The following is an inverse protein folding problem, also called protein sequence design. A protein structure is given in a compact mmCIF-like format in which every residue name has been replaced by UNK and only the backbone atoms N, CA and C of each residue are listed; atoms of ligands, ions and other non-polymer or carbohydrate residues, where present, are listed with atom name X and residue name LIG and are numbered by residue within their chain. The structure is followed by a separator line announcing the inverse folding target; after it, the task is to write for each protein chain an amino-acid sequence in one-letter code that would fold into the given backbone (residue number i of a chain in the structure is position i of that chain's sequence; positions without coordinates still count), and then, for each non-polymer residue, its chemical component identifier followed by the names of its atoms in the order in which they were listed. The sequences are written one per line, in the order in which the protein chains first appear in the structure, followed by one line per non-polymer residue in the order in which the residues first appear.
data_IF_495787744448
#
_entry.id   IF_495787744448
#
_cell.length_a   1.000
_cell.length_b   1.000
_cell.length_c   1.000
_cell.angle_alpha   90.00
_cell.angle_beta   90.00
_cell.angle_gamma   90.00
#
_symmetry.space_group_name_H-M   'P 1'
#
loop_
_entity.id
_entity.type
_entity.pdbx_description
1 polymer ?
#
# COMPACT_ATOMS: atom_id res chain seq x y z
N UNK A 1 -1.79 20.87 -5.95
CA UNK A 1 -2.17 19.61 -6.10
C UNK A 1 -2.68 18.81 -5.10
N UNK A 2 -1.98 18.76 -4.26
CA UNK A 2 -2.32 17.79 -3.23
C UNK A 2 -3.49 17.95 -2.45
N UNK A 3 -4.31 19.37 -1.78
CA UNK A 3 -5.69 19.79 -1.85
C UNK A 3 -6.51 19.56 -2.80
N UNK A 4 -6.30 19.68 -3.78
CA UNK A 4 -7.10 19.57 -4.73
C UNK A 4 -7.62 17.25 -4.64
N UNK A 5 -6.93 16.65 -4.89
CA UNK A 5 -6.62 15.54 -4.82
C UNK A 5 -7.11 15.29 -3.48
N UNK A 6 -6.99 15.87 -2.46
CA UNK A 6 -8.04 15.28 -1.16
C UNK A 6 -9.05 15.53 -0.81
N UNK A 7 -9.34 17.27 -1.64
CA UNK A 7 -11.42 17.30 -1.83
C UNK A 7 -11.72 16.72 -2.39
N UNK A 8 -11.00 15.78 -3.73
CA UNK A 8 -11.67 14.65 -4.53
C UNK A 8 -12.07 13.34 -3.96
N UNK A 9 -10.72 13.01 -3.40
CA UNK A 9 -10.79 11.77 -2.25
C UNK A 9 -11.83 11.92 -1.12
N UNK A 10 -12.28 12.86 -0.41
CA UNK A 10 -13.52 13.45 0.39
C UNK A 10 -14.65 13.28 -0.18
N UNK A 11 -14.82 13.71 -1.08
CA UNK A 11 -16.08 14.00 -1.73
C UNK A 11 -16.48 12.67 -2.34
N UNK A 12 -15.64 11.65 -2.66
CA UNK A 12 -15.67 10.20 -3.00
C UNK A 12 -16.34 9.02 -1.14
N UNK A 13 -15.54 9.66 -0.74
CA UNK A 13 -15.70 9.18 0.59
C UNK A 13 -17.22 9.33 1.27
N UNK A 14 -17.48 10.84 0.98
CA UNK A 14 -19.05 11.68 1.60
C UNK A 14 -19.48 10.80 0.36
N UNK A 15 -19.62 10.22 -0.50
CA UNK A 15 -20.49 9.60 -1.18
C UNK A 15 -21.69 11.00 -2.37
N UNK A 16 -20.75 12.01 -2.06
CA UNK A 16 -21.19 13.30 -2.88
C UNK A 16 -20.60 13.30 -4.12
N UNK A 17 -19.60 12.28 -5.16
CA UNK A 17 -19.33 12.40 -6.45
C UNK A 17 -19.13 10.57 -6.53
N UNK A 18 -19.61 10.17 -7.20
CA UNK A 18 -20.05 8.87 -7.85
C UNK A 18 -19.02 8.48 -8.56
N UNK A 19 -17.98 7.21 -8.48
CA UNK A 19 -17.02 6.72 -9.48
C UNK A 19 -17.63 6.27 -10.70
N UNK A 20 -16.50 6.41 -11.76
CA UNK A 20 -17.02 6.10 -12.82
C UNK A 20 -17.39 4.82 -13.09
N UNK A 21 -18.01 4.26 -13.70
CA UNK A 21 -18.81 3.17 -13.65
C UNK A 21 -17.18 1.87 -14.22
N UNK A 22 -16.65 2.25 -14.95
CA UNK A 22 -15.66 1.29 -15.13
C UNK A 22 -14.23 1.10 -13.74
N UNK A 23 -14.61 1.39 -12.44
CA UNK A 23 -14.45 1.53 -11.00
C UNK A 23 -15.11 1.26 -9.94
N UNK A 24 -16.65 1.19 -10.99
CA UNK A 24 -17.35 0.97 -9.44
C UNK A 24 -18.36 -0.77 -9.97
N UNK A 25 -17.80 -1.13 -11.42
CA UNK A 25 -18.83 -2.52 -11.95
C UNK A 25 -18.14 -3.92 -11.14
N UNK A 26 -19.68 -4.45 -10.24
CA UNK A 26 -19.30 -5.31 -9.71
C UNK A 26 -18.26 -5.76 -7.91
N UNK A 27 -17.68 -4.47 -7.54
CA UNK A 27 -16.75 -3.90 -6.14
C UNK A 27 -18.32 -4.03 -5.33
N UNK A 28 -18.03 -5.09 -4.22
CA UNK A 28 -19.08 -4.51 -3.32
C UNK A 28 -18.66 -3.64 -2.52
N UNK A 29 -19.25 -2.57 -1.96
CA UNK A 29 -19.05 -1.50 -1.01
C UNK A 29 -19.61 -1.78 0.44
N UNK A 30 -17.92 -1.52 1.65
CA UNK A 30 -18.48 -2.08 2.43
C UNK A 30 -18.20 -0.79 3.31
N UNK A 31 -19.42 0.53 2.82
CA UNK A 31 -19.82 1.74 3.58
C UNK A 31 -19.53 1.41 5.49
N UNK A 32 -20.24 0.92 5.92
CA UNK A 32 -20.00 0.19 7.75
C UNK A 32 -18.94 0.04 8.18
N UNK A 33 -18.14 -0.59 7.36
CA UNK A 33 -16.54 -0.80 7.74
C UNK A 33 -15.68 0.38 7.84
N UNK A 34 -16.37 1.03 6.45
CA UNK A 34 -15.10 1.91 6.32
C UNK A 34 -15.41 2.86 7.21
N UNK A 35 -16.61 3.04 7.61
CA UNK A 35 -16.97 4.15 8.77
C UNK A 35 -16.71 3.65 10.13
N UNK A 36 -16.45 2.86 10.19
CA UNK A 36 -16.16 2.12 11.63
C UNK A 36 -14.75 2.38 11.60
N UNK A 37 -13.60 1.95 10.79
CA UNK A 37 -12.60 1.98 10.60
C UNK A 37 -11.49 3.42 10.56
N UNK A 38 -12.43 4.07 9.90
CA UNK A 38 -12.25 5.57 9.57
C UNK A 38 -12.38 6.61 11.56
N UNK A 39 -12.64 6.28 12.72
CA UNK A 39 -12.82 6.50 13.37
C UNK A 39 -12.01 6.76 13.83
N UNK A 40 -11.58 8.06 15.06
CA UNK A 40 -10.96 8.34 15.99
C UNK A 40 -10.45 7.13 17.02
N UNK A 41 -11.14 6.24 17.62
CA UNK A 41 -11.51 5.15 18.88
C UNK A 41 -10.23 4.02 17.54
N UNK A 42 -10.52 3.69 16.67
CA UNK A 42 -10.06 2.36 16.01
C UNK A 42 -8.47 2.87 15.46
N UNK A 43 -8.23 3.89 15.22
CA UNK A 43 -6.83 4.98 15.24
C UNK A 43 -6.28 4.86 15.87
N UNK A 44 -7.10 5.96 17.58
CA UNK A 44 -6.16 5.58 19.24
C UNK A 44 -5.51 4.00 19.25
N UNK A 45 -6.70 3.27 18.79
CA UNK A 45 -6.46 1.89 19.05
C UNK A 45 -5.13 0.98 18.59
N UNK A 46 -5.41 1.30 17.16
CA UNK A 46 -3.80 0.69 16.20
C UNK A 46 -2.65 1.22 17.19
N UNK A 47 -2.28 2.85 17.49
CA UNK A 47 -1.66 3.49 18.42
C UNK A 47 -0.95 2.80 19.33
N UNK A 48 -2.43 2.87 20.44
CA UNK A 48 -2.50 1.91 21.69
C UNK A 48 -1.57 0.90 21.94
N UNK A 49 -1.82 -0.32 20.50
CA UNK A 49 -1.61 -2.03 20.55
C UNK A 49 0.14 -1.91 19.48
N UNK A 50 0.28 -0.94 18.75
CA UNK A 50 1.76 -0.78 18.46
C UNK A 50 2.71 -0.80 20.32
N UNK A 51 2.28 0.37 20.55
CA UNK A 51 3.10 0.76 21.93
C UNK A 51 3.02 -0.30 23.03
N UNK A 52 1.57 -1.10 22.72
CA UNK A 52 1.77 -2.46 23.73
C UNK A 52 2.81 -3.43 23.40
N UNK A 53 3.00 -4.00 21.93
CA UNK A 53 3.99 -4.46 21.72
C UNK A 53 5.27 -4.06 21.78
N UNK A 54 5.81 -2.83 22.36
CA UNK A 54 7.01 -2.28 22.35
C UNK A 54 7.24 -2.93 23.59
N UNK A 55 6.29 -1.94 24.89
CA UNK A 55 5.90 -2.50 25.92
C UNK A 55 6.17 -3.26 26.29
N UNK A 56 5.71 -4.96 25.53
CA UNK A 56 5.74 -6.15 25.84
C UNK A 56 6.70 -6.83 25.69
N UNK A 57 7.70 -6.64 24.45
CA UNK A 57 8.41 -6.91 24.11
C UNK A 57 9.82 -6.71 24.81
N UNK A 58 9.92 -5.33 25.13
CA UNK A 58 11.48 -4.57 25.46
C UNK A 58 11.22 -4.26 26.98
N UNK A 59 10.38 -4.50 27.87
CA UNK A 59 10.02 -3.72 29.08
C UNK A 59 9.16 -5.10 30.07
N UNK A 60 8.36 -5.96 29.58
CA UNK A 60 7.70 -6.97 30.33
C UNK A 60 8.53 -8.23 30.51
N UNK A 61 8.59 -8.44 28.77
CA UNK A 61 9.19 -10.21 28.68
C UNK A 61 11.09 -9.80 28.09
N UNK A 62 11.64 -8.59 28.41
CA UNK A 62 12.88 -7.80 27.71
C UNK A 62 13.87 -8.82 27.00
N UNK A 63 12.73 -8.99 25.71
CA UNK A 63 13.11 -10.08 24.86
C UNK A 63 14.62 -9.54 24.22
N UNK A 64 15.46 -10.75 23.74
CA UNK A 64 17.07 -11.02 23.19
C UNK A 64 17.04 -10.22 22.19
N UNK A 65 18.06 -8.75 22.25
CA UNK A 65 18.02 -8.16 21.44
C UNK A 65 17.22 -7.15 21.24
N UNK A 66 16.11 -6.85 22.00
CA UNK A 66 15.53 -5.56 22.17
C UNK A 66 16.10 -4.54 23.24
N UNK A 67 15.93 -3.27 23.17
CA UNK A 67 16.62 -2.53 23.62
C UNK A 67 15.44 -1.02 23.97
N UNK A 68 15.91 -0.57 25.36
CA UNK A 68 14.95 1.13 25.27
C UNK A 68 15.06 2.58 24.32
N UNK A 69 16.19 2.25 23.39
CA UNK A 69 16.18 3.18 22.55
C UNK A 69 15.23 2.70 21.33
N UNK A 70 14.87 1.89 21.18
CA UNK A 70 13.78 0.98 20.32
C UNK A 70 12.10 1.94 20.43
N UNK A 71 12.16 2.57 21.33
CA UNK A 71 10.98 3.18 21.60
C UNK A 71 10.82 4.42 20.66
N UNK A 72 12.06 4.71 20.51
CA UNK A 72 12.19 6.02 19.62
C UNK A 72 11.63 5.14 17.79
N UNK A 73 11.39 4.30 17.57
CA UNK A 73 10.78 3.52 16.22
C UNK A 73 9.18 3.59 15.76
N UNK A 74 8.58 4.17 16.95
CA UNK A 74 7.20 4.02 17.47
C UNK A 74 6.36 5.46 16.29
N UNK A 75 7.45 6.43 16.48
CA UNK A 75 6.45 7.46 15.44
C UNK A 75 6.64 6.91 14.06
N UNK A 76 7.99 6.17 13.80
CA UNK A 76 8.15 6.01 12.40
C UNK A 76 6.89 4.95 12.11
N UNK A 77 6.25 3.45 13.30
CA UNK A 77 5.46 3.00 12.50
C UNK A 77 4.21 3.54 12.96
N UNK A 78 3.62 4.40 13.51
CA UNK A 78 2.56 5.10 13.38
C UNK A 78 2.46 5.60 11.79
N UNK A 79 3.78 6.36 11.37
CA UNK A 79 3.62 6.95 9.97
C UNK A 79 4.29 6.31 9.05
N UNK A 80 4.32 4.76 9.10
CA UNK A 80 4.83 4.13 8.22
C UNK A 80 3.63 4.21 6.48
N UNK A 81 2.37 4.17 7.05
CA UNK A 81 1.49 4.02 5.63
C UNK A 81 1.63 5.37 5.36
N UNK A 82 1.17 6.38 5.03
CA UNK A 82 1.43 8.09 4.70
C UNK A 82 3.18 7.90 4.19
N UNK A 83 4.03 7.91 4.92
CA UNK A 83 5.15 7.52 4.49
C UNK A 83 5.30 6.90 3.52
N UNK A 84 5.54 5.47 3.41
CA UNK A 84 5.39 4.35 1.73
C UNK A 84 4.13 4.91 0.68
N UNK A 85 3.19 5.36 0.88
CA UNK A 85 2.64 6.37 0.17
C UNK A 85 3.26 7.37 -0.90
N UNK A 86 3.72 8.07 -0.02
CA UNK A 86 4.56 8.99 -0.46
C UNK A 86 5.79 8.51 -0.85
N UNK A 87 6.48 7.92 -0.39
CA UNK A 87 7.61 6.96 -1.22
C UNK A 87 7.40 6.49 -2.55
N UNK A 88 6.48 5.85 -2.78
CA UNK A 88 6.20 5.03 -4.17
C UNK A 88 5.64 6.15 -4.81
N UNK A 89 4.99 7.12 -4.60
CA UNK A 89 4.66 8.39 -5.59
C UNK A 89 5.45 9.24 -5.87
N UNK A 90 6.42 9.33 -5.10
CA UNK A 90 7.42 10.25 -5.40
C UNK A 90 9.01 9.71 -6.20
N UNK A 91 9.16 8.64 -5.91
CA UNK A 91 10.27 7.88 -5.99
C UNK A 91 9.61 7.36 -7.33
N UNK A 92 8.34 6.76 -7.72
CA UNK A 92 7.92 6.58 -8.55
C UNK A 92 7.53 7.44 -10.05
N UNK A 93 7.79 8.39 -9.74
CA UNK A 93 7.86 9.61 -10.77
C UNK A 93 9.04 10.45 -10.88
N UNK A 94 9.74 10.18 -10.20
CA UNK A 94 11.31 10.89 -10.31
C UNK A 94 12.41 9.87 -10.53
N UNK A 95 12.33 8.94 -9.66
CA UNK A 95 14.00 7.90 -9.96
C UNK A 95 13.72 6.63 -10.20
N UNK A 96 14.75 6.08 -11.03
CA UNK A 96 14.69 4.95 -11.78
C UNK A 96 14.91 5.04 -13.18
N UNK A 97 14.12 3.91 -13.60
CA UNK A 97 14.18 3.21 -14.89
C UNK A 97 12.89 3.03 -15.65
N UNK A 98 12.54 3.37 -16.96
CA UNK A 98 11.59 3.12 -17.63
C UNK A 98 11.11 1.91 -18.27
N UNK A 99 10.30 0.88 -18.59
CA UNK A 99 9.76 -0.11 -19.39
C UNK A 99 9.47 0.45 -20.70
N UNK A 100 8.06 1.36 -20.23
CA UNK A 100 7.00 1.86 -21.52
C UNK A 100 7.66 3.32 -21.57
N UNK A 101 7.20 4.19 -22.49
CA UNK A 101 6.85 5.14 -23.02
C UNK A 101 4.99 5.68 -22.18
N UNK A 102 4.77 5.65 -21.60
CA UNK A 102 3.46 6.16 -21.09
C UNK A 102 3.02 7.45 -21.31
N UNK A 103 3.99 8.13 -21.42
CA UNK A 103 3.97 10.00 -21.29
C UNK A 103 3.28 10.33 -19.78
N UNK A 104 3.94 10.12 -19.23
CA UNK A 104 3.75 10.59 -17.30
C UNK A 104 4.35 10.42 -16.62
N UNK A 105 5.28 10.54 -16.79
CA UNK A 105 7.35 10.72 -15.89
C UNK A 105 7.27 9.29 -14.83
N UNK A 106 6.09 8.29 -15.07
CA UNK A 106 6.31 7.04 -14.48
C UNK A 106 7.54 6.64 -14.41
N UNK A 107 8.19 5.63 -13.59
CA UNK A 107 9.59 5.21 -12.89
C UNK A 107 9.48 3.72 -12.39
N UNK A 108 10.16 2.77 -12.67
CA UNK A 108 10.45 1.68 -11.91
C UNK A 108 11.43 1.96 -10.85
N UNK A 109 11.44 2.33 -9.70
CA UNK A 109 12.63 2.49 -8.26
C UNK A 109 13.29 1.34 -7.96
N UNK A 110 12.76 0.32 -8.33
CA UNK A 110 13.78 -1.03 -7.18
C UNK A 110 13.64 -1.47 -8.43
N UNK A 111 14.61 -2.93 -8.70
CA UNK A 111 14.29 -3.87 -9.74
C UNK A 111 14.29 -5.30 -8.65
N UNK A 112 14.57 -5.21 -7.47
CA UNK A 112 14.06 -5.93 -6.35
C UNK A 112 12.72 -4.99 -5.48
N UNK A 113 12.40 -4.77 -5.53
CA UNK A 113 10.76 -4.19 -4.77
C UNK A 113 10.40 -5.06 -3.47
N UNK A 114 10.96 -5.23 -2.76
CA UNK A 114 10.90 -6.43 -1.20
C UNK A 114 10.19 -4.99 -0.11
N UNK A 115 10.63 -3.79 -0.07
CA UNK A 115 10.19 -3.08 0.91
C UNK A 115 8.78 -2.66 0.75
N UNK A 116 8.37 -1.98 -0.88
CA UNK A 116 7.05 -1.83 -1.12
C UNK A 116 6.34 -2.70 -1.26
N UNK A 117 6.47 -4.21 -1.83
CA UNK A 117 6.25 -5.11 -1.83
C UNK A 117 5.39 -4.95 -3.54
N UNK A 118 6.51 -4.71 -4.64
CA UNK A 118 6.09 -4.36 -5.74
C UNK A 118 5.65 -3.42 -6.08
N UNK A 119 5.23 -1.91 -5.31
CA UNK A 119 4.37 -1.20 -5.32
C UNK A 119 5.51 0.08 -6.37
N UNK A 120 6.63 -0.28 -6.06
CA UNK A 120 8.06 0.33 -6.97
C UNK A 120 7.63 -0.28 -8.33
N UNK A 121 7.19 -0.67 -8.67
CA UNK A 121 7.58 -0.96 -10.28
C UNK A 121 5.95 0.22 -11.00
N UNK A 122 6.13 1.23 -10.46
CA UNK A 122 4.94 2.28 -11.20
C UNK A 122 4.69 2.18 -12.91
N UNK A 123 5.97 2.39 -13.21
CA UNK A 123 5.94 2.13 -14.76
C UNK A 123 5.42 0.97 -15.43
N UNK A 124 5.81 -0.12 -14.93
CA UNK A 124 4.40 -1.55 -15.32
C UNK A 124 3.32 -0.81 -15.08
N UNK A 125 3.24 -1.00 -13.86
CA UNK A 125 1.68 -0.77 -13.01
C UNK A 125 0.75 0.44 -14.00
N UNK A 126 1.39 1.63 -14.77
CA UNK A 126 0.96 2.72 -15.43
C UNK A 126 0.47 2.11 -16.50
N UNK A 127 1.05 1.17 -17.32
CA UNK A 127 1.53 0.51 -18.96
C UNK A 127 0.16 -0.40 -18.72
N UNK A 128 0.25 -1.59 -17.37
CA UNK A 128 -0.86 -2.22 -17.62
C UNK A 128 -1.43 -2.58 -16.00
N UNK A 129 -2.55 -2.06 -15.71
CA UNK A 129 -3.18 -1.57 -14.40
C UNK A 129 -3.87 -2.88 -13.53
N UNK A 130 -4.52 -3.31 -14.85
CA UNK A 130 -5.48 -5.10 -14.47
C UNK A 130 -4.03 -6.35 -14.43
N UNK A 131 -2.77 -5.80 -14.89
CA UNK A 131 -2.20 -6.84 -14.56
C UNK A 131 -1.61 -7.39 -13.01
N UNK A 132 -1.81 -8.78 -12.37
CA UNK A 132 -1.48 -8.86 -10.78
C UNK A 132 0.19 -9.08 -10.25
N UNK A 133 0.30 -9.23 -11.82
CA UNK A 133 2.02 -9.22 -11.84
C UNK A 133 2.79 -7.75 -12.31
N UNK A 134 3.33 -7.07 -10.88
CA UNK A 134 4.05 -6.01 -11.60
C UNK A 134 4.91 -5.98 -12.09
N UNK A 135 5.72 -6.55 -11.84
CA UNK A 135 6.98 -7.26 -12.85
C UNK A 135 6.97 -7.49 -14.43
N UNK A 136 7.87 -7.23 -15.18
CA UNK A 136 7.65 -7.50 -16.36
C UNK A 136 9.05 -7.70 -16.99
N UNK A 137 9.99 -7.47 -16.69
CA UNK A 137 11.52 -8.09 -16.99
C UNK A 137 11.81 -9.34 -16.14
N UNK A 138 12.86 -9.92 -17.23
CA UNK A 138 13.39 -11.14 -16.09
C UNK A 138 14.05 -11.01 -14.91
N UNK A 139 14.86 -9.53 -14.40
CA UNK A 139 15.56 -8.99 -13.48
C UNK A 139 14.62 -8.59 -12.44
N UNK A 140 13.09 -8.18 -12.49
CA UNK A 140 11.95 -7.47 -11.70
C UNK A 140 11.67 -8.76 -10.81
N UNK A 141 11.35 -8.68 -9.74
CA UNK A 141 10.59 -9.42 -8.87
C UNK A 141 9.48 -8.59 -8.01
N UNK A 142 8.60 -9.20 -8.12
CA UNK A 142 6.87 -8.75 -7.63
C UNK A 142 7.14 -9.62 -6.33
N UNK A 143 7.14 -9.67 -4.96
CA UNK A 143 7.08 -10.70 -4.13
C UNK A 143 5.62 -10.65 -3.35
N UNK A 144 4.44 -9.67 -3.76
CA UNK A 144 2.95 -10.26 -3.67
C UNK A 144 2.73 -11.26 -4.88
N UNK A 145 3.39 -11.08 -5.96
CA UNK A 145 2.29 -11.94 -7.24
C UNK A 145 2.73 -13.53 -6.90
N UNK A 146 3.62 -14.40 -6.19
CA UNK A 146 3.82 -15.64 -5.65
C UNK A 146 2.83 -15.66 -4.69
N UNK A 147 2.07 -14.62 -3.90
CA UNK A 147 1.48 -14.83 -2.67
C UNK A 147 -0.45 -14.96 -3.58
N UNK A 148 -0.67 -13.99 -4.63
CA UNK A 148 -1.50 -13.61 -5.20
C UNK A 148 -1.81 -15.07 -6.25
N UNK A 149 -0.55 -15.89 -6.61
CA UNK A 149 -0.73 -17.02 -7.42
C UNK A 149 -1.22 -18.37 -6.40
N UNK A 150 -0.64 -18.30 -4.97
CA UNK A 150 -1.07 -18.75 -3.83
C UNK A 150 -3.04 -19.02 -3.37
N UNK A 151 -3.19 -17.98 -3.23
CA UNK A 151 -4.50 -17.19 -3.00
C UNK A 151 -5.48 -17.79 -4.22
N UNK A 152 -4.90 -18.06 -5.87
CA UNK A 152 -5.74 -18.38 -6.03
C UNK A 152 -5.58 -20.21 -6.52
N UNK A 153 -4.61 -20.76 -6.54
CA UNK A 153 -4.64 -22.05 -5.91
C UNK A 153 -5.09 -22.33 -4.94
N UNK A 154 -5.22 -22.11 -3.86
CA UNK A 154 -6.76 -21.92 -2.73
C UNK A 154 -7.36 -22.28 -2.71
N UNK A 155 -8.44 -21.24 -3.98
CA UNK A 155 -9.22 -20.87 -4.47
C UNK A 155 -9.85 -19.77 -3.27
N UNK A 156 -9.18 -19.09 -3.13
CA UNK A 156 -9.64 -17.85 -1.91
C UNK A 156 -9.89 -16.99 -2.94
N UNK A 157 -9.43 -16.50 -3.86
CA UNK A 157 -9.54 -16.03 -4.80
C UNK A 157 -9.26 -16.62 -6.42
N UNK A 158 -10.02 -15.76 -7.52
CA UNK A 158 -10.00 -15.95 -8.93
C UNK A 158 -9.46 -15.25 -9.29
N UNK A 159 -8.07 -15.25 -9.90
CA UNK A 159 -7.41 -14.18 -10.92
C UNK A 159 -7.59 -14.26 -12.38
N UNK A 160 -8.43 -12.99 -13.07
CA UNK A 160 -8.67 -12.51 -13.98
C UNK A 160 -7.40 -12.72 -15.28
N UNK A 161 -7.80 -13.62 -16.17
CA UNK A 161 -7.09 -12.94 -17.07
C UNK A 161 -6.70 -11.23 -17.61
N UNK A 162 -5.51 -10.87 -17.60
CA UNK A 162 -4.95 -9.42 -18.02
C UNK A 162 -5.39 -9.29 -19.30
#
# INVERSE_FOLDING_TARGET
MMWKTKNIYNEYFAFRLKPEERFSKGIPDWNKFDRFADTMLVRVSWGLLYVAIYVLCISVFDLPGTHWWMYFLLPIHFLMGPVHGAIVNWSGHKYGYANFDNNDHSKNSLMLDVLMLGELFQNNHHKLPNRPNFAVKWYEFDPTYPIVKLLHLTRIIKLRPA
#
